data_IF_707640112477
#
_entry.id   IF_707640112477
#
_cell.length_a   1.000
_cell.length_b   1.000
_cell.length_c   1.000
_cell.angle_alpha   90.00
_cell.angle_beta   90.00
_cell.angle_gamma   90.00
#
_symmetry.space_group_name_H-M   'P 1'
#
loop_
_entity.id
_entity.type
_entity.pdbx_description
1 polymer ?
#
# COMPACT_ATOMS: atom_id res chain seq x y z
N UNK A 1 14.35 -9.11 18.59
CA UNK A 1 12.85 -8.62 19.15
C UNK A 1 11.53 -9.54 18.93
N UNK A 2 11.81 -10.24 18.05
CA UNK A 2 10.76 -11.04 17.59
C UNK A 2 10.69 -12.76 17.82
N UNK A 3 11.89 -13.45 17.92
CA UNK A 3 11.91 -14.54 17.74
C UNK A 3 12.31 -15.11 16.24
N UNK A 4 11.67 -14.06 15.25
CA UNK A 4 11.44 -14.45 13.58
C UNK A 4 13.34 -15.04 13.10
N UNK A 5 12.88 -16.17 12.96
CA UNK A 5 14.52 -16.56 12.27
C UNK A 5 14.12 -15.80 11.16
N UNK A 6 15.45 -14.93 10.79
CA UNK A 6 15.69 -14.08 9.56
C UNK A 6 15.98 -14.90 7.89
N UNK A 7 14.78 -15.68 7.41
CA UNK A 7 15.03 -16.12 6.46
C UNK A 7 15.43 -15.38 4.92
N UNK A 8 15.85 -16.34 3.79
CA UNK A 8 15.72 -16.14 2.79
C UNK A 8 14.72 -15.36 2.19
N UNK A 9 13.51 -15.79 2.46
CA UNK A 9 12.07 -16.27 1.99
C UNK A 9 11.91 -14.60 2.86
N UNK A 10 12.13 -14.52 4.22
CA UNK A 10 11.80 -13.47 4.94
C UNK A 10 12.43 -12.16 4.60
N UNK A 11 13.35 -11.84 3.98
CA UNK A 11 14.24 -11.24 3.12
C UNK A 11 13.39 -10.54 2.14
N UNK A 12 12.24 -11.27 1.10
CA UNK A 12 11.59 -10.77 0.23
C UNK A 12 10.67 -9.76 0.82
N UNK A 13 10.02 -10.11 2.02
CA UNK A 13 8.92 -9.17 2.51
C UNK A 13 9.12 -7.60 2.27
N UNK A 14 10.02 -6.75 2.08
CA UNK A 14 10.21 -5.59 2.22
C UNK A 14 10.21 -5.21 0.49
N UNK A 15 10.68 -6.57 -0.12
CA UNK A 15 10.41 -6.17 -1.91
C UNK A 15 8.99 -6.21 -2.45
N UNK A 16 8.23 -7.38 -1.87
CA UNK A 16 6.78 -7.18 -2.20
C UNK A 16 6.39 -6.06 -1.46
N UNK A 17 6.25 -5.79 -0.78
CA UNK A 17 5.87 -4.27 0.22
C UNK A 17 6.25 -2.83 -0.31
N UNK A 18 7.28 -2.75 -0.65
CA UNK A 18 7.44 -1.99 -1.58
C UNK A 18 7.01 -1.57 -3.49
N UNK A 19 7.17 -3.09 -4.15
CA UNK A 19 6.34 -3.30 -5.03
C UNK A 19 4.91 -2.77 -5.22
N UNK A 20 3.77 -3.53 -4.07
CA UNK A 20 2.42 -3.04 -4.16
C UNK A 20 2.43 -1.70 -3.46
N UNK A 21 2.98 -1.10 -2.51
CA UNK A 21 2.55 0.18 -2.02
C UNK A 21 2.95 0.93 -3.26
N UNK A 22 4.25 1.09 -4.21
CA UNK A 22 4.47 1.82 -5.09
C UNK A 22 3.25 2.12 -6.27
N UNK A 23 2.57 0.94 -6.66
CA UNK A 23 1.53 0.45 -7.10
C UNK A 23 0.24 0.81 -6.34
N UNK A 24 0.07 1.13 -5.50
CA UNK A 24 -1.26 2.00 -4.99
C UNK A 24 -1.47 3.42 -5.23
N UNK A 25 0.32 4.03 -4.73
CA UNK A 25 0.57 5.12 -5.15
C UNK A 25 0.64 5.91 -6.28
N UNK A 26 1.07 5.02 -7.20
CA UNK A 26 1.08 5.36 -8.48
C UNK A 26 -0.88 5.49 -9.11
N UNK A 27 -1.37 4.81 -8.81
CA UNK A 27 -2.65 4.51 -9.29
C UNK A 27 -3.25 6.35 -8.35
N UNK A 28 -3.08 6.36 -7.02
CA UNK A 28 -3.62 7.37 -6.44
C UNK A 28 -2.68 8.65 -7.27
N UNK A 29 -1.39 9.13 -6.79
CA UNK A 29 -1.01 10.00 -8.11
C UNK A 29 -1.11 10.27 -9.06
N UNK A 30 -1.75 9.16 -9.77
CA UNK A 30 -2.48 9.51 -11.26
C UNK A 30 -3.53 9.95 -11.41
N UNK A 31 -4.20 9.78 -10.52
CA UNK A 31 -6.08 10.57 -10.33
C UNK A 31 -5.62 12.16 -9.41
N UNK A 32 -4.62 11.94 -8.85
CA UNK A 32 -3.63 13.46 -8.35
C UNK A 32 -3.86 14.38 -9.38
N UNK A 33 -2.71 13.85 -10.31
CA UNK A 33 -2.26 14.70 -11.65
C UNK A 33 -3.69 15.11 -12.44
N UNK A 34 -4.20 14.08 -12.65
CA UNK A 34 -5.37 14.02 -13.80
C UNK A 34 -6.87 15.51 -13.07
N UNK A 35 -6.54 15.57 -11.87
CA UNK A 35 -6.97 16.70 -10.77
C UNK A 35 -6.79 17.76 -11.20
N UNK A 36 -5.75 17.76 -10.50
CA UNK A 36 -4.83 19.12 -11.05
C UNK A 36 -4.66 20.00 -12.34
N UNK A 37 -4.40 18.83 -13.22
CA UNK A 37 -4.78 19.18 -14.80
C UNK A 37 -5.41 19.87 -15.28
N UNK A 38 -7.26 19.14 -14.45
CA UNK A 38 -8.39 19.99 -14.92
C UNK A 38 -8.44 21.21 -13.52
N UNK A 39 -7.52 21.91 -13.03
CA UNK A 39 -7.12 23.26 -12.49
C UNK A 39 -7.73 22.92 -11.14
N UNK A 40 -8.03 21.78 -10.30
CA UNK A 40 -8.14 21.68 -9.10
C UNK A 40 -7.23 22.25 -7.91
N UNK A 41 -7.64 23.02 -7.36
CA UNK A 41 -6.02 22.69 -6.26
C UNK A 41 -5.65 21.91 -5.20
N UNK A 42 -4.50 21.99 -5.19
CA UNK A 42 -3.67 20.56 -4.44
C UNK A 42 -4.34 20.12 -3.21
N UNK A 43 -5.35 20.83 -2.43
CA UNK A 43 -5.98 20.28 -1.44
C UNK A 43 -7.58 19.90 -1.90
N UNK A 44 -8.09 20.22 -2.73
CA UNK A 44 -9.41 19.74 -3.70
C UNK A 44 -8.94 18.23 -4.60
N UNK A 45 -7.33 18.25 -5.20
CA UNK A 45 -7.21 17.33 -5.96
C UNK A 45 -6.79 16.39 -4.90
N UNK A 46 -6.38 16.55 -3.85
CA UNK A 46 -5.98 15.28 -2.79
C UNK A 46 -7.16 14.80 -2.67
N UNK A 47 -8.16 15.29 -2.20
CA UNK A 47 -9.22 15.05 -1.22
C UNK A 47 -10.12 14.24 -2.18
N UNK A 48 -10.17 14.80 -3.56
CA UNK A 48 -11.45 13.73 -4.85
C UNK A 48 -10.57 13.07 -4.97
N UNK A 49 -8.89 12.68 -5.29
CA UNK A 49 -8.66 11.60 -5.81
C UNK A 49 -8.48 10.25 -4.72
N UNK A 50 -8.48 10.90 -2.91
CA UNK A 50 -8.98 9.72 -2.49
C UNK A 50 -10.38 9.32 -2.07
N UNK A 51 -11.08 9.99 -2.52
CA UNK A 51 -12.62 9.41 -2.11
C UNK A 51 -12.84 8.38 -3.54
N UNK A 52 -12.33 8.72 -4.41
CA UNK A 52 -12.39 7.98 -6.23
C UNK A 52 -11.34 6.61 -5.73
N UNK A 53 -10.38 6.64 -5.01
CA UNK A 53 -9.21 5.58 -5.36
C UNK A 53 -9.36 4.74 -4.01
N UNK A 54 -10.07 5.52 -2.79
CA UNK A 54 -10.38 4.38 -1.76
C UNK A 54 -10.69 3.35 -1.97
N UNK A 55 -11.57 2.80 -2.20
CA UNK A 55 -12.42 1.64 -2.31
C UNK A 55 -11.68 0.36 -3.44
N UNK A 56 -11.21 0.66 -4.69
CA UNK A 56 -10.28 0.10 -5.16
C UNK A 56 -9.05 -0.39 -4.61
N UNK A 57 -8.39 0.68 -3.68
CA UNK A 57 -7.03 -0.11 -3.22
C UNK A 57 -7.31 -0.33 -1.97
N UNK A 58 -8.86 -0.32 -1.44
CA UNK A 58 -8.89 -0.93 0.07
C UNK A 58 -9.13 -3.30 -0.90
N UNK A 59 -9.85 -3.12 -1.49
CA UNK A 59 -10.58 -4.38 -1.97
C UNK A 59 -8.77 -5.22 -2.95
N UNK A 60 -8.07 -4.30 -3.77
CA UNK A 60 -6.80 -4.56 -3.89
C UNK A 60 -5.88 -5.09 -3.07
N UNK A 61 -5.41 -4.64 -2.23
CA UNK A 61 -5.00 -4.84 -0.68
C UNK A 61 -5.70 -6.11 -0.10
N UNK A 62 -6.72 -6.03 -0.26
CA UNK A 62 -7.72 -7.10 1.12
C UNK A 62 -7.70 -8.74 0.06
N UNK A 63 -7.79 -8.68 -1.07
CA UNK A 63 -7.82 -9.74 -1.82
C UNK A 63 -6.16 -10.24 -2.29
N UNK A 64 -5.23 -8.96 -2.23
CA UNK A 64 -3.47 -10.03 -2.06
C UNK A 64 -3.08 -10.52 -0.55
N UNK A 65 -4.01 -9.44 0.08
CA UNK A 65 -3.53 -10.12 1.67
C UNK A 65 -4.01 -11.27 2.25
N UNK A 66 -5.41 -11.73 1.83
CA UNK A 66 -6.03 -13.33 1.76
C UNK A 66 -4.94 -14.50 0.88
N UNK A 67 -4.42 -13.78 -0.15
CA UNK A 67 -3.74 -14.55 -0.84
C UNK A 67 -2.40 -14.80 -0.24
N UNK A 68 -1.46 -13.75 0.06
CA UNK A 68 -0.51 -14.12 1.13
C UNK A 68 -0.95 -14.99 2.37
N UNK A 69 -2.08 -14.91 3.00
CA UNK A 69 -2.70 -15.29 3.96
C UNK A 69 -2.85 -16.75 4.20
N UNK A 70 -3.37 -17.15 2.56
CA UNK A 70 -3.48 -18.56 2.81
C UNK A 70 -2.14 -19.83 2.50
N UNK A 71 -1.08 -19.28 2.81
CA UNK A 71 0.34 -19.67 3.06
C UNK A 71 0.26 -19.76 4.78
N UNK A 72 -0.25 -19.18 5.66
CA UNK A 72 -0.41 -19.66 7.09
C UNK A 72 -0.72 -21.36 6.98
N UNK A 73 -1.38 -21.54 6.00
CA UNK A 73 -2.30 -23.17 6.18
C UNK A 73 -0.50 -24.11 5.85
N UNK A 74 0.23 -23.48 5.44
CA UNK A 74 1.68 -24.67 5.05
C UNK A 74 2.31 -24.92 6.19
N UNK A 75 2.63 -26.68 6.13
CA UNK A 75 3.35 -27.28 7.21
C UNK A 75 4.78 -26.40 7.31
N UNK A 76 5.61 -25.78 6.45
CA UNK A 76 6.35 -25.18 6.53
C UNK A 76 6.67 -23.94 7.08
N UNK A 77 7.10 -23.86 8.83
CA UNK A 77 7.00 -22.69 9.12
C UNK A 77 8.04 -21.45 8.07
N UNK A 78 8.53 -21.34 7.54
CA UNK A 78 9.32 -20.14 6.80
C UNK A 78 8.05 -19.47 5.35
N UNK A 79 7.01 -20.68 5.00
CA UNK A 79 6.41 -20.23 4.01
C UNK A 79 5.38 -19.65 5.10
N UNK A 80 4.61 -19.94 6.00
CA UNK A 80 3.71 -19.69 7.08
C UNK A 80 3.96 -18.11 7.52
N UNK A 81 5.59 -18.39 8.34
CA UNK A 81 6.02 -16.52 8.37
C UNK A 81 6.13 -15.78 7.63
N UNK A 82 6.35 -16.06 6.54
CA UNK A 82 6.38 -15.02 5.43
C UNK A 82 4.91 -14.61 4.81
N UNK A 83 4.06 -15.30 4.78
CA UNK A 83 2.94 -15.25 4.29
C UNK A 83 2.18 -14.24 5.30
N UNK A 84 2.35 -14.44 6.51
CA UNK A 84 1.43 -13.37 7.54
C UNK A 84 2.32 -12.43 7.66
N UNK A 85 3.43 -12.00 7.98
CA UNK A 85 4.31 -10.84 7.76
C UNK A 85 3.71 -10.44 6.60
N UNK A 86 4.15 -10.57 5.04
CA UNK A 86 3.88 -10.23 4.29
C UNK A 86 2.20 -9.48 4.55
N UNK A 87 1.11 -10.12 4.49
CA UNK A 87 -0.13 -10.25 4.51
C UNK A 87 -0.09 -8.85 5.64
N UNK A 88 0.58 -8.37 7.00
CA UNK A 88 0.62 -7.73 7.99
C UNK A 88 1.14 -6.32 7.41
N UNK A 89 2.03 -6.58 6.78
CA UNK A 89 2.73 -5.75 5.68
C UNK A 89 2.14 -4.91 5.22
N UNK A 90 1.45 -5.50 3.84
CA UNK A 90 0.04 -5.12 3.03
C UNK A 90 -0.58 -4.10 3.95
N UNK A 91 -1.16 -4.57 4.76
CA UNK A 91 -2.59 -3.71 5.97
C UNK A 91 -1.89 -2.39 6.09
N UNK A 92 -0.55 -2.58 6.69
CA UNK A 92 0.15 -1.04 7.22
C UNK A 92 0.56 -0.40 5.96
N UNK A 93 1.10 -0.88 5.43
CA UNK A 93 1.34 -0.20 3.72
C UNK A 93 -0.45 0.67 3.58
N UNK A 94 -1.15 -0.14 2.85
CA UNK A 94 -2.24 0.34 2.71
C UNK A 94 -2.96 1.65 3.63
N UNK A 95 -2.55 1.09 5.21
CA UNK A 95 -2.83 2.04 5.91
C UNK A 95 -2.01 3.36 5.52
N UNK A 96 -0.78 3.68 5.65
CA UNK A 96 0.06 4.28 5.31
C UNK A 96 -0.03 5.07 3.68
N UNK A 97 -0.81 4.30 2.87
CA UNK A 97 -1.25 5.02 1.65
C UNK A 97 -2.14 5.78 1.74
N UNK A 98 -3.14 5.38 2.33
CA UNK A 98 -4.68 5.71 2.15
C UNK A 98 -4.67 7.12 3.94
N UNK A 99 -3.75 7.42 4.46
CA UNK A 99 -3.77 8.52 5.14
C UNK A 99 -2.20 9.43 5.00
N UNK A 100 -1.29 9.51 4.99
CA UNK A 100 -0.12 10.02 4.61
C UNK A 100 -0.30 10.44 3.42
N UNK A 101 -0.07 9.71 2.13
CA UNK A 101 -0.35 9.99 0.57
C UNK A 101 -0.64 11.16 0.41
N UNK A 102 -2.75 10.78 0.88
CA UNK A 102 -3.03 12.11 0.60
C UNK A 102 -2.91 13.25 1.31
N UNK A 103 -1.99 13.50 2.64
CA UNK A 103 -1.72 14.37 3.67
C UNK A 103 -0.56 15.22 3.18
N UNK A 104 0.62 14.27 2.33
CA UNK A 104 1.30 14.60 1.29
C UNK A 104 0.91 15.32 0.25
N UNK A 105 0.14 14.85 -0.80
CA UNK A 105 -0.23 15.74 -1.71
C UNK A 105 -0.86 16.69 -1.09
N UNK A 106 -1.59 16.47 -0.38
CA UNK A 106 -2.70 18.15 -0.03
C UNK A 106 -1.64 19.12 0.73
N UNK A 107 -0.57 18.85 1.18
CA UNK A 107 0.20 19.96 1.89
C UNK A 107 1.40 20.00 1.22
N UNK A 108 2.11 19.06 0.30
CA UNK A 108 3.86 18.81 -0.26
C UNK A 108 3.52 19.76 -1.96
N UNK A 109 2.55 20.24 -2.39
CA UNK A 109 2.25 20.42 -3.85
C UNK A 109 2.38 21.57 -3.64
N UNK A 110 2.73 22.31 -2.96
CA UNK A 110 3.34 23.88 -2.59
C UNK A 110 4.89 24.20 -3.79
N UNK A 111 4.23 23.32 -5.14
CA UNK A 111 5.48 24.31 -6.07
C UNK A 111 4.29 24.00 -7.19
N UNK A 112 3.87 25.59 -7.87
CA UNK A 112 3.32 25.49 -9.27
C UNK A 112 3.44 24.86 -10.18
#
# INVERSE_FOLDING_TARGET
IFGLRMDLLSGLVPIVLIALGSADGIHYMKRYYERRGGGESAPAAAAGSYREIRVPLILTTITTMVGFGSLAISDFAVIRQFGLLTALGLFLALAVTLTLLPALAAFGAGAP
#
